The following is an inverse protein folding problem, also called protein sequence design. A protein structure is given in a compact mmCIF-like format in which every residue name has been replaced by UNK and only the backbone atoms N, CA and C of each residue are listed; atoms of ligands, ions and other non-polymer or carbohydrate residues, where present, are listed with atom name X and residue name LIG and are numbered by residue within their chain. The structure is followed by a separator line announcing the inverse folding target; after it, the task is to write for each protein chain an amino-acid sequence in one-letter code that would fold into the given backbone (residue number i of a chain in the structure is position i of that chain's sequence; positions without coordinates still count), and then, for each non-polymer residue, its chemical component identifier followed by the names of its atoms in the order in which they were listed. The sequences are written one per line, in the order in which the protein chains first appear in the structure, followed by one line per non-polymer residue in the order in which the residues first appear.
data_IF_812326333164
#
_entry.id   IF_812326333164
#
_cell.length_a   1.000
_cell.length_b   1.000
_cell.length_c   1.000
_cell.angle_alpha   90.00
_cell.angle_beta   90.00
_cell.angle_gamma   90.00
#
_symmetry.space_group_name_H-M   'P 1'
#
loop_
_entity.id
_entity.type
_entity.pdbx_description
1 polymer ?
#
# COMPACT_ATOMS: atom_id res chain seq x y z
N UNK A 1 6.50 3.30 -7.80
CA UNK A 1 5.29 4.42 -7.52
C UNK A 1 5.33 5.15 -6.16
N UNK A 2 6.27 6.27 -5.88
CA UNK A 2 6.33 6.48 -4.24
C UNK A 2 5.10 7.44 -4.19
N UNK A 3 4.93 8.33 -4.74
CA UNK A 3 3.86 9.63 -5.12
C UNK A 3 2.78 9.65 -5.71
N UNK A 4 1.64 10.20 -5.62
CA UNK A 4 0.38 10.28 -7.06
C UNK A 4 -0.45 11.42 -6.37
N UNK A 5 -1.22 12.12 -7.43
CA UNK A 5 -2.37 13.16 -7.23
C UNK A 5 -3.36 13.00 -8.07
N UNK A 6 -4.53 12.81 -8.46
CA UNK A 6 -5.23 13.08 -8.91
C UNK A 6 -6.58 13.96 -8.64
N UNK A 7 -7.22 14.64 -9.81
CA UNK A 7 -7.61 15.46 -9.93
C UNK A 7 -9.42 14.67 -9.44
N UNK A 8 -10.34 15.04 -9.36
CA UNK A 8 -11.42 14.78 -9.43
C UNK A 8 -12.45 14.91 -10.53
N UNK A 9 -11.81 16.39 -10.74
CA UNK A 9 -12.72 16.63 -12.74
C UNK A 9 -12.09 15.50 -13.71
N UNK A 10 -13.44 15.34 -14.62
CA UNK A 10 -12.53 14.51 -15.69
C UNK A 10 -12.17 12.94 -15.59
N UNK A 11 -12.85 12.54 -14.13
CA UNK A 11 -11.99 11.06 -13.68
C UNK A 11 -12.92 10.11 -14.51
N UNK A 12 -13.74 9.85 -15.68
CA UNK A 12 -14.12 9.09 -16.26
C UNK A 12 -12.89 9.01 -17.57
N UNK A 13 -11.89 9.93 -17.71
CA UNK A 13 -10.81 9.98 -18.60
C UNK A 13 -9.76 8.84 -18.58
N UNK A 14 -9.64 8.91 -16.79
CA UNK A 14 -8.98 7.40 -16.50
C UNK A 14 -7.68 7.82 -16.32
N UNK A 15 -7.21 9.37 -16.30
CA UNK A 15 -5.83 10.21 -16.56
C UNK A 15 -4.77 9.46 -15.53
N UNK A 16 -5.22 9.15 -14.39
CA UNK A 16 -4.58 8.60 -13.51
C UNK A 16 -3.40 6.91 -13.91
N UNK A 17 -4.60 5.77 -14.82
CA UNK A 17 -3.87 4.88 -15.72
C UNK A 17 -3.03 4.99 -16.51
N UNK A 18 -3.38 6.48 -17.14
CA UNK A 18 -2.39 6.35 -18.26
C UNK A 18 -1.15 6.89 -18.36
N UNK A 19 -0.99 8.23 -16.59
CA UNK A 19 -0.04 8.11 -16.14
C UNK A 19 1.08 7.05 -15.39
N UNK A 20 -0.05 6.50 -15.34
CA UNK A 20 1.40 4.94 -14.25
C UNK A 20 1.66 3.57 -15.79
N UNK A 21 0.71 3.53 -16.53
CA UNK A 21 1.29 3.41 -17.75
C UNK A 21 2.41 3.63 -18.32
N UNK A 22 2.46 5.37 -18.39
CA UNK A 22 3.68 5.61 -18.88
C UNK A 22 4.45 5.50 -18.48
N UNK A 23 4.53 5.32 -17.09
CA UNK A 23 5.70 5.32 -15.62
C UNK A 23 6.55 4.16 -16.15
N UNK A 24 5.11 2.51 -16.37
CA UNK A 24 5.82 1.48 -16.67
C UNK A 24 7.11 1.43 -17.81
N UNK A 25 6.23 1.82 -18.69
CA UNK A 25 7.18 1.84 -20.20
C UNK A 25 8.07 3.05 -19.82
N UNK A 26 8.41 3.59 -19.55
CA UNK A 26 9.43 4.31 -19.27
C UNK A 26 10.66 3.91 -18.52
N UNK A 27 9.95 3.11 -17.59
CA UNK A 27 10.88 2.28 -16.42
C UNK A 27 11.77 1.01 -17.49
N UNK A 28 10.68 0.62 -18.22
CA UNK A 28 11.66 -0.64 -18.66
C UNK A 28 12.44 -0.12 -19.83
N UNK A 29 11.92 1.34 -20.81
CA UNK A 29 12.89 1.72 -21.55
C UNK A 29 14.19 1.51 -21.02
N UNK A 30 14.21 2.40 -19.51
CA UNK A 30 15.40 2.40 -18.81
C UNK A 30 16.28 1.09 -18.27
N UNK A 31 15.87 -0.29 -18.70
CA UNK A 31 16.38 -1.37 -17.92
C UNK A 31 15.63 -1.52 -16.92
N UNK A 32 14.87 -1.15 -16.20
CA UNK A 32 14.11 -1.72 -15.29
C UNK A 32 13.25 -3.14 -15.43
N UNK A 33 13.52 -3.71 -14.30
CA UNK A 33 12.52 -5.49 -14.42
C UNK A 33 11.82 -5.31 -13.31
N UNK A 34 11.38 -4.44 -12.67
CA UNK A 34 10.25 -4.21 -11.70
C UNK A 34 9.86 -3.04 -11.65
N UNK A 35 8.38 -2.97 -11.50
CA UNK A 35 7.76 -2.36 -11.43
C UNK A 35 7.20 -1.88 -9.63
N UNK A 36 7.62 -1.63 -8.65
CA UNK A 36 6.87 -1.38 -7.36
C UNK A 36 6.18 -0.49 -7.56
N UNK A 37 4.78 -0.91 -6.92
CA UNK A 37 3.51 -0.01 -7.00
C UNK A 37 3.37 0.35 -5.48
N UNK A 38 4.62 -0.32 -4.61
CA UNK A 38 3.62 0.51 -3.11
C UNK A 38 3.16 -0.14 -2.43
N UNK A 39 2.49 0.31 -1.12
CA UNK A 39 2.15 -0.51 -0.24
C UNK A 39 0.28 -0.62 -0.50
N UNK A 40 -0.53 -1.68 -0.20
CA UNK A 40 -1.83 -1.78 -0.16
C UNK A 40 -2.11 -2.09 1.11
N UNK A 41 -3.73 -2.32 1.36
CA UNK A 41 -4.34 -2.68 2.87
C UNK A 41 -3.28 -3.54 3.44
N UNK A 42 -2.99 -3.53 4.79
CA UNK A 42 -2.51 -5.04 5.24
C UNK A 42 -3.63 -6.38 5.72
N UNK A 43 -4.07 -6.95 4.13
CA UNK A 43 -4.83 -7.97 4.17
C UNK A 43 -4.05 -9.00 3.59
N UNK A 44 -5.20 -10.26 4.14
CA UNK A 44 -4.25 -11.27 3.13
C UNK A 44 -4.73 -11.54 1.70
N UNK A 45 -4.36 -12.08 0.78
CA UNK A 45 -4.74 -12.15 -0.42
C UNK A 45 -5.76 -12.38 -1.23
N UNK A 46 -6.49 -13.94 0.05
CA UNK A 46 -7.73 -14.00 -0.28
C UNK A 46 -9.14 -13.08 -0.05
N UNK A 47 -8.26 -11.94 1.03
CA UNK A 47 -9.44 -11.09 1.78
C UNK A 47 -9.56 -9.77 0.61
N UNK A 48 -7.86 -9.60 0.19
CA UNK A 48 -8.02 -8.26 -0.43
C UNK A 48 -9.02 -8.99 -2.21
N UNK A 49 -8.57 -10.04 -2.49
CA UNK A 49 -9.51 -10.38 -3.76
C UNK A 49 -10.91 -10.34 -3.34
N UNK A 50 -11.45 -10.78 -2.36
CA UNK A 50 -13.12 -11.08 -1.73
C UNK A 50 -13.68 -9.74 -2.06
N UNK A 51 -13.04 -8.76 -1.53
CA UNK A 51 -13.29 -7.45 -0.79
C UNK A 51 -13.29 -5.96 -1.69
N UNK A 52 -12.40 -5.95 -2.81
CA UNK A 52 -11.56 -4.73 -3.78
C UNK A 52 -12.81 -4.09 -4.15
N UNK A 53 -13.68 -5.02 -4.57
CA UNK A 53 -15.52 -4.63 -5.29
C UNK A 53 -16.06 -3.75 -4.39
N UNK A 54 -16.36 -4.05 -2.83
CA UNK A 54 -17.28 -3.27 -1.90
C UNK A 54 -16.73 -2.66 -1.06
N UNK A 55 -15.48 -2.73 -0.97
CA UNK A 55 -14.57 -1.79 0.32
C UNK A 55 -13.56 -0.76 -0.24
N UNK A 56 -13.85 0.05 0.14
CA UNK A 56 -13.48 1.76 -0.45
C UNK A 56 -12.62 2.49 1.04
N UNK A 57 -12.77 1.52 2.08
CA UNK A 57 -12.02 2.61 3.62
C UNK A 57 -10.39 2.19 2.93
N UNK A 58 -9.94 3.36 4.13
CA UNK A 58 -8.43 3.32 3.80
C UNK A 58 -7.80 3.32 2.87
N UNK A 59 -6.66 2.06 2.55
CA UNK A 59 -6.34 1.62 1.37
C UNK A 59 -6.99 0.42 0.30
N UNK A 60 -8.26 0.50 0.55
CA UNK A 60 -8.80 -0.52 -0.36
C UNK A 60 -8.93 -0.21 -2.07
N UNK A 61 -9.75 1.53 -1.97
CA UNK A 61 -9.93 1.92 -3.71
C UNK A 61 -7.96 1.77 -4.29
N UNK A 62 -7.47 2.09 -3.31
CA UNK A 62 -5.77 1.96 -3.87
C UNK A 62 -5.47 0.68 -4.29
N UNK A 63 -5.23 -0.27 -3.57
CA UNK A 63 -5.45 -2.06 -4.19
C UNK A 63 -6.14 -2.52 -5.43
N UNK A 64 -7.77 -1.95 -5.37
CA UNK A 64 -8.57 -1.78 -6.76
C UNK A 64 -7.61 -1.11 -8.03
N UNK A 65 -7.14 -0.13 -7.66
CA UNK A 65 -6.02 0.29 -9.24
C UNK A 65 -5.42 -0.35 -9.36
N UNK A 66 -4.50 -0.65 -8.11
CA UNK A 66 -3.44 -1.52 -8.86
C UNK A 66 -3.12 -2.88 -8.98
N UNK A 67 -3.90 -3.72 -8.32
CA UNK A 67 -4.20 -5.22 -8.44
C UNK A 67 -4.95 -4.94 -10.35
N UNK A 68 -5.14 -4.35 -10.79
CA UNK A 68 -5.43 -3.37 -12.35
C UNK A 68 -4.39 -4.00 -12.87
N UNK A 69 -3.20 -4.11 -12.84
CA UNK A 69 -1.42 -3.98 -13.41
C UNK A 69 -0.97 -5.43 -13.73
N UNK A 70 -1.67 -6.51 -12.65
CA UNK A 70 -1.28 -7.61 -12.63
C UNK A 70 0.18 -7.80 -12.13
N UNK A 71 -0.10 -7.49 -11.50
CA UNK A 71 1.34 -7.60 -10.50
C UNK A 71 0.85 -8.59 -9.24
N UNK A 72 2.00 -8.89 -8.63
CA UNK A 72 2.51 -9.99 -7.56
C UNK A 72 2.08 -8.83 -6.36
N UNK A 73 1.21 -9.53 -5.47
CA UNK A 73 1.30 -9.29 -3.69
C UNK A 73 2.62 -10.01 -3.09
N UNK A 74 3.66 -8.92 -2.25
CA UNK A 74 4.57 -9.16 -2.13
C UNK A 74 4.51 -8.83 -0.08
N UNK A 75 5.09 -9.87 0.46
CA UNK A 75 5.17 -9.44 1.92
C UNK A 75 6.65 -9.36 2.10
N UNK A 76 7.52 -8.11 3.30
CA UNK A 76 8.22 -8.07 3.65
C UNK A 76 8.18 -9.21 4.80
N UNK A 77 9.59 -9.09 5.34
CA UNK A 77 9.30 -9.34 6.76
C UNK A 77 8.85 -8.37 8.27
N UNK A 78 8.32 -7.37 7.85
CA UNK A 78 8.11 -6.04 8.87
C UNK A 78 9.18 -5.76 9.27
N UNK A 79 8.80 -4.70 10.81
CA UNK A 79 9.63 -4.18 11.21
C UNK A 79 10.32 -5.11 12.46
N UNK A 80 11.00 -5.06 12.73
CA UNK A 80 11.87 -5.73 14.40
C UNK A 80 13.06 -5.05 14.69
N UNK A 81 12.36 -4.87 15.68
CA UNK A 81 12.96 -4.35 17.44
C UNK A 81 14.02 -4.93 17.92
N UNK A 82 15.22 -4.14 17.82
CA UNK A 82 16.50 -4.27 19.01
C UNK A 82 16.53 -3.37 20.31
N UNK A 83 15.73 -4.10 20.98
CA UNK A 83 15.40 -3.62 21.90
C UNK A 83 16.76 -3.07 23.43
N UNK A 84 17.65 -1.87 23.40
CA UNK A 84 18.39 -1.41 23.99
C UNK A 84 18.13 -1.37 25.63
N UNK A 85 16.98 -0.82 25.56
CA UNK A 85 16.76 -0.58 27.04
C UNK A 85 15.34 -0.82 27.37
N UNK A 86 15.09 -2.79 28.19
CA UNK A 86 14.31 -3.55 27.93
C UNK A 86 13.04 -2.89 29.19
N UNK A 87 13.36 -2.34 30.19
CA UNK A 87 12.19 -1.63 31.21
C UNK A 87 11.78 -0.36 30.23
N UNK A 88 12.65 0.41 29.51
CA UNK A 88 11.24 1.50 28.92
C UNK A 88 10.66 1.21 28.14
N UNK A 89 11.16 0.19 26.80
CA UNK A 89 10.36 -0.29 26.38
C UNK A 89 9.43 -1.01 26.33
N UNK A 90 9.24 -2.10 27.59
CA UNK A 90 8.19 -2.19 28.07
C UNK A 90 7.06 -1.19 28.23
N UNK A 91 7.36 -0.16 29.20
CA UNK A 91 6.73 0.78 29.62
C UNK A 91 6.09 1.65 28.62
N UNK A 92 6.68 1.81 27.55
CA UNK A 92 6.51 2.45 25.94
C UNK A 92 5.47 1.43 25.21
N UNK A 93 5.39 0.02 25.09
CA UNK A 93 4.94 -0.78 24.65
C UNK A 93 3.50 -0.97 25.34
N UNK A 94 3.16 -0.95 26.77
CA UNK A 94 2.24 -0.79 27.59
C UNK A 94 1.81 0.26 27.52
N UNK A 95 1.58 1.54 27.42
CA UNK A 95 1.45 2.82 27.00
C UNK A 95 0.99 2.40 25.52
N UNK A 96 1.48 2.11 24.70
CA UNK A 96 0.46 1.78 23.45
C UNK A 96 -0.42 1.26 23.14
N UNK A 97 -0.72 -0.05 23.74
CA UNK A 97 -1.27 -0.64 24.28
C UNK A 97 -2.77 -0.35 25.03
N UNK A 98 -2.53 0.85 25.97
CA UNK A 98 -3.38 1.57 26.30
C UNK A 98 -4.31 2.28 25.53
N UNK A 99 -3.18 3.13 24.89
CA UNK A 99 -4.11 4.13 24.13
C UNK A 99 -4.75 3.38 22.67
N UNK A 100 -4.70 2.25 22.10
CA UNK A 100 -4.75 1.84 21.31
C UNK A 100 -6.47 1.01 22.04
N UNK A 101 -6.61 0.61 23.50
CA UNK A 101 -8.04 0.07 23.54
C UNK A 101 -8.76 1.17 23.93
N UNK A 102 -8.59 2.58 23.74
CA UNK A 102 -9.60 4.04 24.19
C UNK A 102 -10.15 4.04 22.30
N UNK A 103 -9.83 3.65 21.39
CA UNK A 103 -9.89 3.68 20.08
C UNK A 103 -11.30 2.91 19.51
#
# INVERSE_FOLDING_TARGET
YLYGASANDKRNLMASYGAQWLAMRWAREHGCEVYDLWGIPDADEATLEADFQTRSDGLWGVYGFKRGWGGIVARSDGAWDVVYQPIIYAAYQAALRWRGARE
#
